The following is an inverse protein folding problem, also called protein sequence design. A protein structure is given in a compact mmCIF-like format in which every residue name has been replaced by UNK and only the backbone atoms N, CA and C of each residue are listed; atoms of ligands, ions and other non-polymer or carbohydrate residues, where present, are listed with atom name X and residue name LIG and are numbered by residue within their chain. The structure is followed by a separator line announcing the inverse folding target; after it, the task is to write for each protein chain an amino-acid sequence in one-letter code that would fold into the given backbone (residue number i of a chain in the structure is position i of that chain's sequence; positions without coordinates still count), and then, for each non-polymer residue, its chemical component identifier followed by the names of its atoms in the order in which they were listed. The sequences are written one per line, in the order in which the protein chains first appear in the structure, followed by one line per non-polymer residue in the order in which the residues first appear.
data_IF_738069681598
#
_entry.id   IF_738069681598
#
_cell.length_a   1.000
_cell.length_b   1.000
_cell.length_c   1.000
_cell.angle_alpha   90.00
_cell.angle_beta   90.00
_cell.angle_gamma   90.00
#
_symmetry.space_group_name_H-M   'P 1'
#
loop_
_entity.id
_entity.type
_entity.pdbx_description
1 polymer ?
#
# COMPACT_ATOMS: atom_id res chain seq x y z
N UNK A 1 -8.87 41.61 4.21
CA UNK A 1 -9.53 40.52 3.79
C UNK A 1 -8.39 38.91 3.71
N UNK A 2 -8.72 37.99 4.31
CA UNK A 2 -7.98 37.14 4.81
C UNK A 2 -7.81 35.93 3.29
N UNK A 3 -7.25 36.41 2.43
CA UNK A 3 -6.59 35.75 1.19
C UNK A 3 -6.51 34.08 1.44
N UNK A 4 -7.82 33.55 0.87
CA UNK A 4 -8.28 32.48 1.27
C UNK A 4 -7.19 31.52 0.37
N UNK A 5 -6.72 30.66 0.94
CA UNK A 5 -5.18 30.14 0.18
C UNK A 5 -6.07 29.30 -0.87
N UNK A 6 -6.23 29.22 -2.02
CA UNK A 6 -6.39 28.72 -3.21
C UNK A 6 -5.90 27.12 -2.82
N UNK A 7 -6.77 26.28 -2.52
CA UNK A 7 -6.79 24.89 -2.95
C UNK A 7 -6.39 24.36 -4.20
N UNK A 8 -5.34 23.93 -4.21
CA UNK A 8 -4.91 23.55 -5.79
C UNK A 8 -5.41 22.19 -5.77
N UNK A 9 -6.38 21.50 -6.71
CA UNK A 9 -6.92 20.05 -6.86
C UNK A 9 -5.76 18.94 -7.04
N UNK A 10 -4.93 18.86 -5.88
CA UNK A 10 -3.86 18.03 -6.07
C UNK A 10 -4.06 16.20 -5.52
N UNK A 11 -4.01 15.22 -6.10
CA UNK A 11 -4.30 13.92 -5.39
C UNK A 11 -3.23 14.22 -3.78
N UNK A 12 -3.73 13.28 -3.21
CA UNK A 12 -3.54 14.28 -1.54
C UNK A 12 -3.98 12.29 -1.19
N UNK A 13 -2.79 11.90 -0.50
CA UNK A 13 -3.23 10.22 -0.24
C UNK A 13 -2.76 10.44 1.26
N UNK A 14 -2.50 9.59 2.27
CA UNK A 14 -1.73 9.74 3.66
C UNK A 14 -1.88 8.41 4.21
N UNK A 15 -0.68 7.32 4.49
CA UNK A 15 -0.91 6.83 5.74
C UNK A 15 -0.69 7.63 7.35
N UNK A 16 0.40 7.31 7.86
CA UNK A 16 1.33 8.39 9.21
C UNK A 16 1.39 9.90 8.58
N UNK A 17 1.90 9.60 7.29
CA UNK A 17 2.90 10.96 6.68
C UNK A 17 2.17 11.64 5.45
N UNK A 18 2.01 12.32 5.02
CA UNK A 18 0.90 12.60 4.11
C UNK A 18 1.85 12.37 2.53
N UNK A 19 1.39 11.85 1.63
CA UNK A 19 1.69 12.09 0.20
C UNK A 19 0.97 12.93 -0.70
N UNK A 20 1.41 14.38 -1.45
CA UNK A 20 0.55 15.11 -1.99
C UNK A 20 1.67 14.81 -3.42
N UNK A 21 0.69 14.48 -4.56
CA UNK A 21 0.78 14.18 -6.03
C UNK A 21 1.10 15.45 -6.73
N UNK A 22 2.14 16.04 -6.72
CA UNK A 22 1.94 17.43 -7.99
C UNK A 22 3.16 17.74 -8.74
N UNK A 23 2.38 18.70 -9.96
CA UNK A 23 3.06 18.06 -11.35
C UNK A 23 4.12 18.04 -11.92
N UNK A 24 5.33 18.63 -10.59
CA UNK A 24 6.70 18.09 -10.46
C UNK A 24 7.13 16.57 -9.34
N UNK A 25 6.35 16.23 -9.08
CA UNK A 25 6.47 14.89 -8.34
C UNK A 25 7.07 14.06 -9.51
N UNK A 26 8.08 13.41 -9.46
CA UNK A 26 8.58 12.03 -9.82
C UNK A 26 7.44 11.20 -9.93
N UNK A 27 7.60 9.88 -10.59
CA UNK A 27 6.72 8.65 -10.55
C UNK A 27 6.76 7.96 -9.17
N UNK A 28 5.08 7.62 -9.19
CA UNK A 28 4.72 6.96 -8.02
C UNK A 28 4.70 6.03 -8.14
N UNK A 29 5.52 5.51 -7.51
CA UNK A 29 5.73 3.62 -7.40
C UNK A 29 4.29 3.13 -6.44
N UNK A 30 3.53 2.40 -6.96
CA UNK A 30 2.74 1.30 -5.80
C UNK A 30 3.43 -0.40 -5.75
N UNK A 31 3.87 -0.41 -5.08
CA UNK A 31 4.43 -2.09 -4.81
C UNK A 31 3.19 -2.57 -4.75
N UNK A 32 3.34 -3.81 -5.92
CA UNK A 32 2.60 -5.25 -5.70
C UNK A 32 2.54 -6.54 -4.91
N UNK A 33 3.52 -6.59 -4.68
CA UNK A 33 3.91 -7.44 -3.96
C UNK A 33 3.00 -8.08 -2.26
N UNK A 34 2.25 -7.35 -2.06
CA UNK A 34 1.26 -7.72 -0.61
C UNK A 34 0.20 -8.04 -1.03
N UNK A 35 0.52 -8.93 -2.35
CA UNK A 35 -0.88 -9.88 -3.07
C UNK A 35 -0.99 -11.14 -3.00
N UNK A 36 -1.89 -11.68 -2.16
CA UNK A 36 -2.24 -12.99 -2.25
C UNK A 36 -2.05 -14.06 -3.61
N UNK A 37 -3.07 -13.38 -4.34
CA UNK A 37 -3.18 -14.26 -5.56
C UNK A 37 -1.94 -14.13 -6.61
N UNK A 38 -1.22 -12.84 -6.68
CA UNK A 38 0.32 -12.10 -7.20
C UNK A 38 1.68 -12.67 -6.88
N UNK A 39 1.73 -13.12 -5.37
CA UNK A 39 2.78 -12.97 -4.74
C UNK A 39 3.21 -14.23 -3.77
N UNK A 40 3.88 -15.55 -4.80
CA UNK A 40 4.21 -16.69 -3.74
C UNK A 40 4.52 -16.56 -2.25
N UNK A 41 5.20 -15.80 -2.37
CA UNK A 41 5.61 -15.40 -0.53
C UNK A 41 5.10 -14.93 0.09
N UNK A 42 4.26 -14.10 0.09
CA UNK A 42 2.83 -13.28 0.74
C UNK A 42 2.13 -14.22 0.68
N UNK A 43 1.30 -15.15 -0.26
CA UNK A 43 0.37 -15.96 -0.33
C UNK A 43 0.71 -17.27 0.81
N UNK A 44 1.75 -17.63 0.86
CA UNK A 44 2.22 -18.67 1.75
C UNK A 44 2.27 -18.13 3.39
N UNK A 45 2.67 -17.28 3.28
CA UNK A 45 2.91 -16.31 4.72
C UNK A 45 1.35 -16.11 5.07
N UNK A 46 0.26 -16.02 4.61
CA UNK A 46 -0.80 -15.56 4.93
C UNK A 46 -1.45 -17.00 5.41
N UNK A 47 -1.66 -18.19 4.35
CA UNK A 47 -2.36 -19.16 4.41
C UNK A 47 -1.33 -19.44 5.78
N UNK A 48 -0.20 -19.62 6.28
CA UNK A 48 0.62 -20.07 7.02
C UNK A 48 0.50 -19.30 8.49
N UNK A 49 -0.51 -18.20 8.63
CA UNK A 49 -1.00 -17.08 9.21
C UNK A 49 0.56 -16.38 10.49
N UNK A 50 1.34 -16.28 9.14
CA UNK A 50 2.59 -15.19 9.72
C UNK A 50 2.84 -14.22 9.43
N UNK A 51 2.00 -13.09 9.86
CA UNK A 51 1.63 -11.66 9.56
C UNK A 51 2.78 -11.25 9.53
N UNK A 52 3.25 -11.37 11.03
CA UNK A 52 4.93 -10.43 11.43
C UNK A 52 5.54 -10.62 9.87
N UNK A 53 6.08 -11.95 9.44
CA UNK A 53 6.72 -12.27 8.75
C UNK A 53 6.35 -11.71 7.17
N UNK A 54 4.56 -11.31 7.04
CA UNK A 54 4.33 -10.84 5.85
C UNK A 54 4.15 -9.33 5.89
N UNK A 55 4.63 -8.89 6.65
CA UNK A 55 4.08 -7.22 7.62
C UNK A 55 5.72 -6.70 6.64
N UNK A 56 6.90 -7.62 6.57
CA UNK A 56 8.43 -7.99 5.94
C UNK A 56 8.50 -7.41 4.34
N UNK A 57 7.39 -8.52 3.67
CA UNK A 57 7.05 -7.81 2.29
C UNK A 57 6.23 -6.99 1.89
N UNK A 58 5.71 -5.90 2.87
CA UNK A 58 5.39 -4.56 2.70
C UNK A 58 6.62 -3.86 2.70
N UNK A 59 7.56 -3.75 4.35
CA UNK A 59 8.71 -3.26 4.18
C UNK A 59 9.31 -3.11 3.21
N UNK A 60 10.16 -4.40 2.59
CA UNK A 60 11.56 -4.77 1.32
C UNK A 60 10.59 -3.54 0.43
N UNK A 61 9.55 -3.03 0.30
CA UNK A 61 8.57 -2.53 -1.08
C UNK A 61 9.06 -1.01 -0.80
N UNK A 62 8.71 -0.92 0.61
CA UNK A 62 9.20 0.88 1.12
C UNK A 62 10.32 1.00 0.73
N UNK A 63 11.36 -0.02 1.68
CA UNK A 63 12.84 0.89 1.81
C UNK A 63 13.51 0.35 0.16
N UNK A 64 12.66 -0.62 -0.92
CA UNK A 64 13.00 -0.01 -2.35
C UNK A 64 12.24 1.05 -2.97
N UNK A 65 11.60 1.83 -2.51
CA UNK A 65 10.90 2.69 -2.90
C UNK A 65 9.67 3.16 -3.37
N UNK A 66 8.76 2.12 -2.92
CA UNK A 66 7.24 1.72 -3.24
C UNK A 66 6.99 2.77 -2.20
N UNK A 67 6.37 4.11 -2.86
CA UNK A 67 5.20 5.16 -1.74
C UNK A 67 4.06 5.08 -1.66
N UNK A 68 3.79 3.28 -2.13
CA UNK A 68 1.99 3.10 -1.95
C UNK A 68 2.53 1.61 -1.82
N UNK A 69 1.69 1.01 -1.32
CA UNK A 69 1.40 -0.38 -1.47
C UNK A 69 -0.30 -0.92 -1.64
N UNK A 70 -0.19 -1.55 -2.75
CA UNK A 70 -0.80 -2.40 -3.36
C UNK A 70 -1.49 -3.72 -2.14
N UNK A 71 -2.89 -3.65 -1.80
CA UNK A 71 -3.17 -4.76 -0.40
C UNK A 71 -4.24 -5.77 -1.19
N UNK A 72 -4.05 -6.91 -1.60
CA UNK A 72 -5.13 -7.67 -1.82
C UNK A 72 -4.88 -8.84 -1.26
N UNK A 73 -5.93 -9.35 -0.15
CA UNK A 73 -6.33 -10.43 0.43
C UNK A 73 -7.34 -11.72 -0.26
N UNK A 74 -7.32 -11.03 -1.48
CA UNK A 74 -8.52 -12.18 -2.11
C UNK A 74 -8.11 -13.66 -2.26
N UNK A 75 -8.65 -14.59 -2.04
CA UNK A 75 -8.18 -15.83 -2.52
C UNK A 75 -9.74 -16.72 -2.09
N UNK A 76 -9.54 -17.77 -2.52
CA UNK A 76 -10.75 -19.13 -2.20
C UNK A 76 -11.30 -19.62 -1.38
N UNK A 77 -10.20 -19.91 -0.24
CA UNK A 77 -9.63 -19.82 0.61
C UNK A 77 -9.71 -18.87 2.05
N UNK A 78 -9.49 -17.68 1.67
CA UNK A 78 -9.84 -16.57 2.60
C UNK A 78 -11.02 -15.62 2.57
N UNK A 79 -11.42 -15.84 3.82
CA UNK A 79 -12.45 -14.53 4.04
C UNK A 79 -11.71 -13.11 4.20
N UNK A 80 -11.66 -12.90 2.42
CA UNK A 80 -11.08 -11.51 2.87
C UNK A 80 -11.91 -10.36 3.24
N UNK A 81 -12.73 -9.93 3.67
CA UNK A 81 -13.27 -9.16 4.44
C UNK A 81 -12.46 -9.03 6.00
N UNK A 82 -12.68 -10.46 6.25
CA UNK A 82 -11.80 -10.45 7.78
C UNK A 82 -10.33 -10.55 7.74
N UNK A 83 -9.84 -10.81 6.80
CA UNK A 83 -8.43 -11.07 6.50
C UNK A 83 -7.93 -9.11 5.77
N UNK A 84 -8.58 -8.15 6.21
CA UNK A 84 -8.80 -7.32 5.14
C UNK A 84 -8.64 -5.99 6.59
N UNK A 85 -9.52 -6.51 8.30
CA UNK A 85 -9.87 -6.01 8.90
C UNK A 85 -9.04 -5.77 10.07
#
# INVERSE_FOLDING_TARGET
MTDTAAIKPYLRLSGLEPLVVRPESNFINVGERTNVTGSKKFARLIKENKYEEALSVARQQVESGAQILDVNMDDALLDGVQAMS
#
